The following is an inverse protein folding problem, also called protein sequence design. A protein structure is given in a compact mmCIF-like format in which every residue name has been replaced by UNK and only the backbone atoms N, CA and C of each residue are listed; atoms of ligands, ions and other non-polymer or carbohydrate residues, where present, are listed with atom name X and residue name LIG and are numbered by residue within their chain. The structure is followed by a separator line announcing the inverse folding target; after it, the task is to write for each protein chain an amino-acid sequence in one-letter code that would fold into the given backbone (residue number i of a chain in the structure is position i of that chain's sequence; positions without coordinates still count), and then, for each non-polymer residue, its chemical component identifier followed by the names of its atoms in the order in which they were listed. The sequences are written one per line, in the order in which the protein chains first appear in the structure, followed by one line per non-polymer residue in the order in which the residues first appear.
data_IF_232674814278
#
_entry.id   IF_232674814278
#
_cell.length_a   1.000
_cell.length_b   1.000
_cell.length_c   1.000
_cell.angle_alpha   90.00
_cell.angle_beta   90.00
_cell.angle_gamma   90.00
#
_symmetry.space_group_name_H-M   'P 1'
#
loop_
_entity.id
_entity.type
_entity.pdbx_description
1 polymer ?
#
# COMPACT_ATOMS: atom_id res chain seq x y z
N UNK A 1 -14.28 -20.39 -5.83
CA UNK A 1 -14.37 -20.88 -4.76
C UNK A 1 -13.37 -19.38 -4.07
N UNK A 2 -14.07 -19.02 -3.08
CA UNK A 2 -13.58 -17.47 -2.26
C UNK A 2 -12.73 -17.77 -0.98
N UNK A 3 -11.48 -17.64 -1.68
CA UNK A 3 -10.34 -17.43 -0.06
C UNK A 3 -10.72 -16.04 0.84
N UNK A 4 -11.45 -16.54 1.93
CA UNK A 4 -11.78 -16.12 2.79
C UNK A 4 -10.09 -15.25 3.79
N UNK A 5 -9.72 -14.21 3.18
CA UNK A 5 -8.68 -13.68 4.12
C UNK A 5 -8.83 -12.96 5.15
N UNK A 6 -8.52 -13.61 6.48
CA UNK A 6 -8.77 -13.00 8.14
C UNK A 6 -7.82 -11.97 8.50
N UNK A 7 -8.44 -10.53 8.46
CA UNK A 7 -8.07 -9.27 8.69
C UNK A 7 -7.73 -8.89 10.06
N UNK A 8 -6.53 -8.70 10.47
CA UNK A 8 -6.19 -7.51 11.55
C UNK A 8 -6.07 -6.40 11.95
N UNK A 9 -6.91 -5.34 12.57
CA UNK A 9 -6.81 -4.17 12.24
C UNK A 9 -6.35 -3.66 13.88
N UNK A 10 -5.45 -2.74 13.35
CA UNK A 10 -5.21 -1.96 14.69
C UNK A 10 -5.37 -0.83 14.94
N UNK A 11 -6.14 0.06 15.88
CA UNK A 11 -6.91 0.42 15.77
C UNK A 11 -6.22 2.10 16.21
N UNK A 12 -4.96 1.85 16.76
CA UNK A 12 -3.58 2.86 17.10
C UNK A 12 -2.88 2.94 15.69
N UNK A 13 -2.93 2.42 14.82
CA UNK A 13 -1.98 2.16 13.57
C UNK A 13 -2.90 3.49 12.17
N UNK A 14 -2.13 4.40 12.07
CA UNK A 14 -2.88 5.08 11.17
C UNK A 14 -2.98 4.59 9.67
N UNK A 15 -2.26 3.64 8.90
CA UNK A 15 -2.36 3.15 8.29
C UNK A 15 -3.33 2.47 7.80
N UNK A 16 -3.58 1.63 9.13
CA UNK A 16 -4.84 0.87 9.15
C UNK A 16 -6.10 1.78 9.36
N UNK A 17 -6.25 2.82 9.65
CA UNK A 17 -7.01 3.72 9.79
C UNK A 17 -7.66 4.32 8.04
N UNK A 18 -6.69 4.39 7.39
CA UNK A 18 -6.52 4.78 5.92
C UNK A 18 -6.99 3.78 4.93
N UNK A 19 -6.96 2.62 5.61
CA UNK A 19 -6.63 1.49 4.50
C UNK A 19 -8.08 0.43 4.84
N UNK A 20 -8.76 1.08 5.85
CA UNK A 20 -10.28 0.83 5.95
C UNK A 20 -11.08 1.70 6.30
N UNK A 21 -10.81 2.61 6.16
CA UNK A 21 -12.09 4.15 5.51
C UNK A 21 -12.18 4.77 6.91
N UNK A 22 -11.65 4.68 8.03
CA UNK A 22 -11.63 5.63 9.27
C UNK A 22 -11.38 6.76 9.34
N UNK A 23 -10.13 6.97 8.07
CA UNK A 23 -9.46 8.52 7.78
C UNK A 23 -10.04 8.50 6.27
N UNK A 24 -10.78 9.71 6.11
CA UNK A 24 -11.07 10.02 4.44
C UNK A 24 -9.38 9.93 3.46
N UNK A 25 -9.75 9.75 2.24
CA UNK A 25 -8.64 9.48 1.19
C UNK A 25 -8.67 9.31 -0.08
N UNK A 26 -8.08 9.87 -0.89
CA UNK A 26 -7.87 9.72 -2.50
C UNK A 26 -7.96 8.40 -2.84
N UNK A 27 -8.38 7.53 -3.14
CA UNK A 27 -7.79 6.38 -3.60
C UNK A 27 -7.69 6.11 -4.72
N UNK A 28 -6.88 5.86 -5.63
CA UNK A 28 -6.68 5.16 -6.69
C UNK A 28 -6.97 3.70 -7.35
N UNK A 29 -7.06 3.46 -6.30
CA UNK A 29 -7.30 1.22 -6.55
C UNK A 29 -7.76 1.03 -5.03
N UNK A 30 -8.69 0.41 -4.57
CA UNK A 30 -9.33 -0.10 -3.58
C UNK A 30 -10.03 -1.66 -4.00
N UNK A 31 -9.55 -2.82 -3.28
CA UNK A 31 -10.47 -4.18 -3.36
C UNK A 31 -10.67 -4.21 -2.22
N UNK A 32 -11.21 -5.44 -1.20
CA UNK A 32 -11.64 -6.34 -0.10
C UNK A 32 -10.31 -6.30 0.86
N UNK A 33 -9.34 -6.54 0.08
CA UNK A 33 -7.71 -6.53 0.52
C UNK A 33 -7.00 -5.62 0.68
N UNK A 34 -6.64 -4.72 -0.15
CA UNK A 34 -5.85 -3.59 -0.29
C UNK A 34 -6.74 -2.15 -0.77
N UNK A 35 -5.98 -1.22 -0.30
CA UNK A 35 -6.23 0.32 -0.87
C UNK A 35 -5.04 1.06 -1.45
N UNK A 36 -5.10 1.45 -2.47
CA UNK A 36 -3.81 2.62 -2.84
C UNK A 36 -4.28 3.37 -2.96
N UNK A 37 -3.37 4.45 -1.90
CA UNK A 37 -3.70 6.14 -2.27
C UNK A 37 -2.29 6.86 -2.74
N UNK A 38 -2.60 7.74 -3.12
CA UNK A 38 -1.26 8.88 -3.85
C UNK A 38 -0.76 9.70 -2.49
N UNK A 39 0.67 9.61 -2.37
CA UNK A 39 1.31 10.62 -1.25
C UNK A 39 0.50 11.56 -1.24
N UNK A 40 0.43 12.03 -0.37
CA UNK A 40 0.01 14.08 -0.12
C UNK A 40 1.18 14.66 -0.65
N UNK A 41 2.16 14.36 -0.97
CA UNK A 41 3.82 15.70 -0.19
C UNK A 41 3.77 15.83 -2.08
N UNK A 42 3.63 16.83 -2.27
CA UNK A 42 3.21 17.41 -3.61
C UNK A 42 4.72 17.55 -4.44
N UNK A 43 6.17 16.97 -3.79
CA UNK A 43 6.86 17.13 -4.47
C UNK A 43 6.60 15.47 -4.86
N UNK A 44 6.18 14.39 -5.05
CA UNK A 44 6.36 13.44 -4.92
C UNK A 44 5.14 12.93 -5.96
N UNK A 45 4.81 14.00 -7.05
CA UNK A 45 3.54 13.00 -7.99
C UNK A 45 3.51 11.81 -8.70
N UNK A 46 3.01 11.34 -8.48
CA UNK A 46 2.91 9.87 -8.66
C UNK A 46 3.60 8.60 -7.88
N UNK A 47 3.84 9.09 -6.61
CA UNK A 47 4.53 8.17 -5.58
C UNK A 47 2.94 7.84 -4.80
N UNK A 48 2.92 6.67 -5.35
CA UNK A 48 1.70 5.90 -4.19
C UNK A 48 1.91 4.69 -3.40
N UNK A 49 1.05 4.60 -2.15
CA UNK A 49 1.64 4.02 -1.12
C UNK A 49 0.19 2.72 -1.44
N UNK A 50 0.69 1.31 -1.32
CA UNK A 50 -0.58 0.05 -0.98
C UNK A 50 -0.17 -0.18 0.06
N UNK A 51 -1.77 -0.17 0.40
CA UNK A 51 -2.14 -0.33 2.15
C UNK A 51 -2.97 -1.68 2.36
N UNK A 52 -2.26 -2.61 2.38
CA UNK A 52 -3.10 -3.71 2.95
C UNK A 52 -3.95 -3.32 4.06
N UNK A 53 -5.13 -4.12 3.96
CA UNK A 53 -6.43 -4.14 4.99
C UNK A 53 -5.78 -4.52 6.35
N UNK A 54 -4.94 -5.76 6.25
CA UNK A 54 -4.89 -6.21 7.78
C UNK A 54 -3.40 -5.69 7.90
N UNK A 55 -3.65 -5.58 9.26
CA UNK A 55 -2.08 -5.13 9.71
C UNK A 55 -0.78 -5.72 9.64
N UNK A 56 0.31 -5.32 9.58
CA UNK A 56 1.34 -6.02 9.53
C UNK A 56 2.76 -4.87 9.80
N UNK A 57 3.46 -4.99 10.35
CA UNK A 57 4.27 -4.17 10.80
C UNK A 57 5.60 -4.36 9.62
N UNK A 58 5.93 -5.59 9.31
CA UNK A 58 6.72 -5.63 8.16
C UNK A 58 6.44 -6.59 7.26
N UNK A 59 7.17 -6.40 6.36
CA UNK A 59 6.96 -7.98 5.28
C UNK A 59 7.41 -9.18 5.81
N UNK A 60 7.73 -9.77 7.19
CA UNK A 60 7.78 -10.69 7.88
C UNK A 60 6.46 -10.93 8.67
N UNK A 61 5.60 -10.34 8.42
CA UNK A 61 4.37 -10.70 9.37
C UNK A 61 3.59 -10.41 8.34
N UNK A 62 3.49 -10.34 7.23
CA UNK A 62 2.34 -9.80 6.05
C UNK A 62 2.05 -11.50 5.72
N UNK A 63 0.59 -12.03 5.85
CA UNK A 63 0.33 -13.16 5.69
C UNK A 63 0.64 -13.02 4.00
N UNK A 64 0.92 -14.53 3.83
CA UNK A 64 1.50 -14.66 2.21
C UNK A 64 0.26 -14.66 0.98
N UNK A 65 -1.08 -14.43 1.93
CA UNK A 65 -2.23 -14.53 0.16
C UNK A 65 -2.18 -12.99 0.40
N UNK A 66 -1.91 -12.00 0.97
CA UNK A 66 -1.78 -10.34 0.79
C UNK A 66 -0.65 -10.30 -0.43
N UNK A 67 1.02 -11.10 0.17
CA UNK A 67 1.98 -10.89 -0.54
C UNK A 67 1.86 -11.17 -1.81
N UNK A 68 1.09 -12.33 -2.38
CA UNK A 68 1.05 -13.09 -3.12
C UNK A 68 0.17 -11.99 -4.41
N UNK A 69 -0.39 -10.95 -3.96
CA UNK A 69 -1.52 -10.33 -4.85
C UNK A 69 -0.61 -8.92 -5.05
N UNK A 70 0.41 -8.39 -3.96
CA UNK A 70 0.91 -7.32 -3.98
C UNK A 70 1.62 -6.79 -5.64
N UNK A 71 2.16 -7.44 -6.17
CA UNK A 71 2.97 -6.99 -7.03
C UNK A 71 2.00 -6.91 -8.44
N UNK A 72 0.86 -7.58 -8.57
CA UNK A 72 0.11 -7.72 -9.39
C UNK A 72 -0.70 -5.99 -9.27
N UNK A 73 -1.06 -6.14 -8.47
CA UNK A 73 -1.47 -4.43 -7.80
C UNK A 73 -0.70 -3.63 -7.96
N UNK A 74 0.48 -3.98 -7.67
CA UNK A 74 1.85 -2.71 -7.65
C UNK A 74 1.76 -2.54 -9.69
N UNK A 75 1.97 -3.69 -10.55
CA UNK A 75 1.48 -3.47 -11.97
C UNK A 75 0.51 -2.89 -12.24
N UNK A 76 -0.33 -3.11 -11.80
CA UNK A 76 -1.60 -2.21 -12.39
C UNK A 76 -1.77 -0.79 -11.98
N UNK A 77 -1.68 -0.62 -10.84
CA UNK A 77 -1.38 1.04 -10.34
C UNK A 77 -0.22 1.60 -10.85
N UNK A 78 0.84 1.00 -11.10
CA UNK A 78 2.10 1.89 -11.99
C UNK A 78 2.26 1.90 -13.41
N UNK A 79 0.56 1.12 -13.82
CA UNK A 79 0.60 1.53 -15.60
C UNK A 79 -0.33 2.29 -15.79
N UNK A 80 -1.21 2.77 -14.45
CA UNK A 80 -2.13 4.16 -14.63
C UNK A 80 -1.38 5.18 -14.69
N UNK A 81 -0.11 5.10 -13.38
CA UNK A 81 0.83 6.21 -13.01
C UNK A 81 1.40 6.53 -13.96
N UNK A 82 2.10 5.79 -14.87
CA UNK A 82 3.39 5.71 -16.36
C UNK A 82 1.84 6.76 -17.12
N UNK A 83 1.08 6.07 -17.33
CA UNK A 83 0.28 7.02 -18.38
C UNK A 83 -0.06 8.11 -17.95
N UNK A 84 0.00 8.43 -17.15
CA UNK A 84 -0.87 9.76 -16.36
C UNK A 84 0.40 10.68 -16.09
N UNK A 85 1.41 10.18 -15.67
CA UNK A 85 2.70 11.30 -15.93
C UNK A 85 3.71 10.91 -16.89
N UNK A 86 3.91 10.34 -17.54
CA UNK A 86 4.18 9.97 -18.75
C UNK A 86 5.96 9.27 -17.99
N UNK A 87 6.00 9.18 -16.78
CA UNK A 87 7.25 8.14 -16.47
C UNK A 87 7.65 7.37 -17.19
N UNK A 88 9.32 7.10 -17.36
CA UNK A 88 9.81 6.24 -18.22
C UNK A 88 10.33 5.02 -17.10
N UNK A 89 10.12 5.12 -15.75
CA UNK A 89 10.26 4.06 -15.16
C UNK A 89 9.70 4.16 -13.64
N UNK A 90 9.31 2.70 -13.23
CA UNK A 90 9.15 2.36 -11.57
C UNK A 90 9.75 1.59 -11.18
N UNK A 91 9.67 2.39 -9.58
CA UNK A 91 10.53 1.48 -8.43
C UNK A 91 9.18 0.99 -7.79
N UNK A 92 8.99 -0.34 -6.97
CA UNK A 92 8.50 -1.04 -5.80
C UNK A 92 9.48 -0.66 -4.73
N UNK A 93 9.05 0.22 -3.56
CA UNK A 93 10.02 0.16 -2.26
C UNK A 93 9.32 -0.20 -1.20
N UNK A 94 9.70 -1.31 -0.33
CA UNK A 94 8.92 -1.71 0.47
C UNK A 94 10.15 -1.90 1.65
N UNK A 95 10.22 -1.48 3.10
CA UNK A 95 11.32 -0.82 4.06
C UNK A 95 10.76 -1.67 5.17
N UNK A 96 11.96 -2.14 5.76
CA UNK A 96 11.38 -3.74 7.19
C UNK A 96 12.47 -3.27 8.16
N UNK A 97 11.89 -2.81 8.88
CA UNK A 97 12.59 -2.18 10.30
C UNK A 97 13.33 -1.18 10.33
N UNK A 98 13.11 -0.27 11.27
CA UNK A 98 13.92 0.62 12.01
C UNK A 98 15.13 1.46 10.90
N UNK A 99 15.96 0.53 10.71
CA UNK A 99 17.05 0.39 10.00
C UNK A 99 16.92 0.74 8.59
N UNK A 100 16.34 0.39 8.12
CA UNK A 100 15.46 0.24 6.64
C UNK A 100 15.42 1.64 6.19
N UNK A 101 14.08 2.54 7.53
CA UNK A 101 13.85 3.45 7.42
C UNK A 101 14.04 4.52 7.11
N UNK A 102 14.18 5.57 6.33
CA UNK A 102 14.90 6.84 6.73
C UNK A 102 13.90 7.83 6.80
N UNK A 103 13.66 7.71 8.22
CA UNK A 103 12.90 9.17 9.13
C UNK A 103 11.05 8.84 9.08
N UNK A 104 10.95 7.57 8.38
CA UNK A 104 9.17 7.05 8.28
C UNK A 104 9.22 5.95 8.11
N UNK A 105 8.00 5.43 8.47
CA UNK A 105 7.10 4.03 8.55
C UNK A 105 6.57 4.25 7.35
N UNK A 106 7.09 3.19 5.92
CA UNK A 106 5.98 2.78 5.22
C UNK A 106 5.66 1.55 5.68
N UNK A 107 4.58 1.31 4.66
CA UNK A 107 3.97 -0.03 4.59
C UNK A 107 4.29 -0.74 3.36
#
# INVERSE_FOLDING_TARGET
MRIIMNKHIDDNCIFCKLANGQIPTNSIYEDDDFKVILDAAPAAKGHAIILPKTHAANLFELPDEYGEKIFAIAKKCGKAIKETYDYDGLNVLQNNGEAAEIGRAHV
#
